data_IF_542209334070
#
_entry.id   IF_542209334070
#
_cell.length_a   1.000
_cell.length_b   1.000
_cell.length_c   1.000
_cell.angle_alpha   90.00
_cell.angle_beta   90.00
_cell.angle_gamma   90.00
#
_symmetry.space_group_name_H-M   'P 1'
#
loop_
_entity.id
_entity.type
_entity.pdbx_description
1 polymer ?
#
# COMPACT_ATOMS: atom_id res chain seq x y z
N UNK A 1 -11.56 -1.34 -3.57
CA UNK A 1 -11.36 0.08 -3.42
C UNK A 1 -12.56 0.84 -4.37
N UNK A 2 -12.18 0.69 -5.28
CA UNK A 2 -12.93 1.91 -6.43
C UNK A 2 -14.25 1.02 -6.27
N UNK A 3 -14.65 -0.06 -6.40
CA UNK A 3 -15.94 0.17 -6.27
C UNK A 3 -16.54 0.08 -5.18
N UNK A 4 -15.89 0.02 -3.44
CA UNK A 4 -16.53 0.36 -2.42
C UNK A 4 -16.87 1.97 -2.40
N UNK A 5 -15.37 2.85 -3.25
CA UNK A 5 -16.08 3.99 -3.18
C UNK A 5 -16.91 4.76 -3.92
N UNK A 6 -17.93 3.49 -5.21
CA UNK A 6 -18.71 3.85 -6.32
C UNK A 6 -20.24 3.55 -5.03
N UNK A 7 -20.07 3.00 -4.06
CA UNK A 7 -21.28 2.51 -3.37
C UNK A 7 -21.90 3.90 -2.49
N UNK A 8 -23.23 4.47 -3.10
CA UNK A 8 -23.86 4.93 -2.22
C UNK A 8 -23.61 5.48 -1.19
N UNK A 9 -23.89 4.29 0.19
CA UNK A 9 -23.48 4.56 1.43
C UNK A 9 -21.99 5.02 2.14
N UNK A 10 -20.89 5.11 0.94
CA UNK A 10 -19.48 5.27 1.52
C UNK A 10 -19.36 6.97 1.58
N UNK A 11 -19.27 7.24 2.02
CA UNK A 11 -18.51 9.07 1.91
C UNK A 11 -17.17 9.18 1.55
N UNK A 12 -16.05 8.27 1.41
CA UNK A 12 -14.92 8.25 1.32
C UNK A 12 -14.08 6.61 1.81
N UNK A 13 -12.79 6.69 0.85
CA UNK A 13 -11.94 5.93 1.01
C UNK A 13 -10.66 6.86 1.83
N UNK A 14 -10.48 6.51 3.55
CA UNK A 14 -9.05 6.38 3.70
C UNK A 14 -7.90 5.23 3.55
N UNK A 15 -7.16 5.75 2.82
CA UNK A 15 -5.43 5.66 2.47
C UNK A 15 -5.01 5.86 3.56
N UNK A 16 -4.58 4.50 4.65
CA UNK A 16 -3.17 4.71 5.56
C UNK A 16 -2.04 3.77 5.07
N UNK A 17 -0.38 5.23 5.32
CA UNK A 17 0.62 4.75 5.03
C UNK A 17 1.19 4.36 6.70
N UNK A 18 1.85 3.55 6.38
CA UNK A 18 2.80 2.76 7.73
C UNK A 18 3.88 3.39 7.79
N UNK A 19 4.56 4.21 9.27
CA UNK A 19 5.50 4.27 9.51
C UNK A 19 7.10 3.22 9.34
N UNK A 20 8.00 3.05 8.46
CA UNK A 20 8.63 2.17 8.46
C UNK A 20 8.23 0.92 9.00
N UNK A 21 7.06 0.45 8.96
CA UNK A 21 7.19 -0.84 9.32
C UNK A 21 7.28 -2.10 9.47
N UNK A 22 8.56 -2.79 8.16
CA UNK A 22 8.80 -4.09 8.76
C UNK A 22 10.10 -3.70 9.86
N UNK A 23 10.88 -2.36 9.84
CA UNK A 23 11.89 -1.72 10.78
C UNK A 23 10.91 -1.82 12.55
N UNK A 24 9.52 -1.10 12.31
CA UNK A 24 8.89 -0.81 13.79
C UNK A 24 8.04 -1.70 14.65
N UNK A 25 8.02 -3.12 13.44
CA UNK A 25 6.92 -4.21 14.28
C UNK A 25 8.05 -4.43 15.77
N UNK A 26 6.76 -4.45 16.60
CA UNK A 26 7.23 -4.76 18.07
C UNK A 26 7.65 -6.35 18.12
N UNK A 27 8.84 -6.77 18.07
CA UNK A 27 9.18 -7.88 18.09
C UNK A 27 9.14 -8.83 19.79
N UNK A 28 8.72 -8.65 20.66
CA UNK A 28 8.82 -9.11 21.70
C UNK A 28 7.46 -9.75 21.32
N UNK A 29 6.42 -8.64 20.95
CA UNK A 29 5.02 -9.17 20.95
C UNK A 29 4.66 -9.97 19.73
N UNK A 30 5.42 -9.61 18.35
CA UNK A 30 5.44 -10.61 17.17
C UNK A 30 6.40 -12.20 17.91
N UNK A 31 6.78 -12.31 18.80
CA UNK A 31 7.79 -13.35 18.83
C UNK A 31 6.72 -14.06 19.91
N UNK A 32 6.02 -13.41 20.86
CA UNK A 32 5.26 -14.17 21.79
C UNK A 32 4.03 -14.85 20.84
N UNK A 33 3.37 -14.19 20.14
CA UNK A 33 2.25 -14.44 19.06
C UNK A 33 2.58 -15.50 18.61
N UNK A 34 3.33 -15.32 17.79
CA UNK A 34 3.72 -16.20 16.94
C UNK A 34 3.63 -17.62 17.15
N UNK A 35 4.21 -17.79 18.63
CA UNK A 35 4.33 -19.43 19.36
C UNK A 35 2.77 -19.78 18.89
N UNK A 36 1.54 -19.07 19.25
CA UNK A 36 0.39 -19.51 19.30
C UNK A 36 -0.66 -19.36 17.93
N UNK A 37 -0.18 -18.52 16.81
CA UNK A 37 -0.58 -17.93 15.73
C UNK A 37 0.24 -19.44 14.32
N UNK A 38 0.92 -19.33 14.59
CA UNK A 38 1.91 -20.25 13.42
C UNK A 38 2.75 -21.06 14.25
N UNK A 39 2.98 -21.89 15.17
CA UNK A 39 4.10 -22.50 15.72
C UNK A 39 4.87 -23.26 14.61
N UNK A 40 4.85 -23.85 13.44
CA UNK A 40 5.20 -24.29 12.65
C UNK A 40 6.95 -23.62 12.18
N UNK A 41 6.80 -22.23 12.43
CA UNK A 41 7.63 -21.17 11.89
C UNK A 41 8.29 -20.66 13.33
N UNK A 42 7.67 -20.77 14.28
CA UNK A 42 7.92 -20.05 15.58
C UNK A 42 9.22 -20.05 16.28
N UNK A 43 9.96 -21.78 15.97
CA UNK A 43 11.31 -21.99 16.28
C UNK A 43 11.94 -21.00 15.70
N UNK A 44 12.40 -21.21 14.65
CA UNK A 44 12.62 -20.68 13.40
C UNK A 44 13.07 -19.01 13.47
N UNK A 45 11.73 -18.12 13.99
CA UNK A 45 11.37 -16.89 14.19
C UNK A 45 12.54 -16.48 15.19
N UNK A 46 12.33 -17.41 16.47
CA UNK A 46 12.69 -16.81 17.44
C UNK A 46 14.04 -17.04 17.85
N UNK A 47 15.04 -18.15 17.26
CA UNK A 47 16.26 -18.79 17.03
C UNK A 47 16.84 -17.37 16.28
N UNK A 48 16.46 -16.82 14.97
CA UNK A 48 16.63 -15.90 14.14
C UNK A 48 16.67 -14.43 15.09
N UNK A 49 15.15 -14.30 15.51
CA UNK A 49 15.22 -12.66 15.97
C UNK A 49 15.39 -12.77 17.78
N UNK A 50 15.50 -13.81 18.20
CA UNK A 50 15.60 -13.36 19.74
C UNK A 50 16.74 -12.68 20.30
N UNK A 51 17.95 -12.41 19.87
CA UNK A 51 18.66 -11.69 20.11
C UNK A 51 18.57 -10.69 19.37
N UNK A 52 18.93 -9.21 19.58
CA UNK A 52 19.23 -8.19 18.55
C UNK A 52 20.50 -8.18 17.45
N UNK A 53 20.62 -8.40 16.32
CA UNK A 53 21.65 -8.50 15.17
C UNK A 53 22.81 -7.42 15.23
N UNK A 54 23.49 -7.09 15.05
CA UNK A 54 24.59 -6.31 14.85
C UNK A 54 24.15 -5.90 13.77
N UNK A 55 24.34 -4.54 13.38
CA UNK A 55 24.31 -3.53 12.30
C UNK A 55 25.40 -3.04 11.86
N UNK A 56 26.29 -2.99 10.72
CA UNK A 56 27.54 -2.47 10.56
C UNK A 56 27.03 -1.06 9.91
N UNK A 57 28.20 -0.22 9.85
CA UNK A 57 27.51 1.30 9.22
C UNK A 57 29.02 1.30 8.48
N UNK A 58 28.94 1.45 6.98
CA UNK A 58 30.13 1.88 6.59
C UNK A 58 30.81 3.21 6.82
N UNK A 59 32.03 3.10 6.81
CA UNK A 59 32.96 4.67 7.31
C UNK A 59 32.99 3.80 8.83
N UNK A 60 32.68 2.71 9.20
CA UNK A 60 32.63 2.30 10.82
C UNK A 60 31.82 2.49 12.13
N UNK A 61 31.53 1.55 12.98
CA UNK A 61 30.48 1.83 14.09
C UNK A 61 29.57 0.54 13.73
N UNK A 62 28.59 0.64 15.02
CA UNK A 62 27.61 -0.75 15.29
C UNK A 62 26.74 -0.39 15.68
N UNK A 63 25.81 -0.75 15.27
CA UNK A 63 23.87 -0.67 15.74
C UNK A 63 22.98 -1.64 16.38
N UNK A 64 22.26 -2.20 17.19
CA UNK A 64 21.62 -3.20 17.20
C UNK A 64 20.46 -2.82 16.59
N UNK A 65 19.31 -4.33 16.23
CA UNK A 65 18.65 -4.38 15.68
C UNK A 65 17.62 -4.56 16.95
N UNK A 66 16.72 -3.96 17.26
CA UNK A 66 16.26 -4.59 18.35
C UNK A 66 15.01 -4.60 18.14
N UNK A 67 14.27 -4.19 17.26
CA UNK A 67 13.00 -4.23 16.25
C UNK A 67 12.63 -4.30 14.91
N UNK A 68 11.82 -5.12 14.63
CA UNK A 68 11.18 -5.21 13.50
C UNK A 68 11.48 -6.66 12.89
N UNK A 69 11.74 -6.68 11.80
CA UNK A 69 12.43 -7.65 11.30
C UNK A 69 13.66 -7.37 9.73
N UNK A 70 14.40 -8.31 9.70
CA UNK A 70 15.29 -7.84 8.56
C UNK A 70 14.59 -8.13 7.06
N UNK A 71 15.19 -6.85 6.26
CA UNK A 71 14.36 -6.97 4.87
C UNK A 71 15.70 -7.99 4.29
N UNK A 72 15.11 -8.79 3.32
CA UNK A 72 15.94 -9.85 2.27
C UNK A 72 15.75 -11.16 3.37
N UNK A 73 15.30 -11.26 4.65
CA UNK A 73 15.10 -12.49 5.16
C UNK A 73 13.62 -13.04 4.90
N UNK A 74 13.73 -14.46 4.43
CA UNK A 74 13.07 -15.35 3.60
C UNK A 74 11.40 -15.97 4.29
N UNK A 75 12.05 -15.24 6.09
CA UNK A 75 10.25 -15.24 6.89
C UNK A 75 10.01 -14.45 7.32
N UNK A 76 10.89 -12.82 7.15
CA UNK A 76 10.35 -11.46 7.34
C UNK A 76 8.57 -11.25 6.94
N UNK A 77 8.75 -11.82 5.78
CA UNK A 77 7.41 -10.64 5.31
C UNK A 77 6.50 -12.11 6.03
N UNK A 78 6.49 -13.25 5.75
CA UNK A 78 5.36 -14.06 6.48
C UNK A 78 4.90 -13.73 7.97
N UNK A 79 6.25 -13.66 8.64
CA UNK A 79 6.01 -12.99 9.98
C UNK A 79 5.61 -11.78 10.53
N UNK A 80 5.63 -10.76 9.72
CA UNK A 80 5.20 -9.50 9.55
C UNK A 80 3.48 -9.96 9.60
N UNK A 81 3.41 -10.50 7.94
CA UNK A 81 1.84 -10.52 7.88
C UNK A 81 0.87 -11.40 8.97
N UNK A 82 1.33 -12.43 9.30
CA UNK A 82 0.97 -13.05 10.47
C UNK A 82 0.64 -12.38 11.31
N UNK A 83 1.46 -11.29 12.08
CA UNK A 83 1.52 -10.71 13.04
C UNK A 83 0.56 -9.24 13.16
N UNK A 84 0.57 -8.63 11.62
CA UNK A 84 -0.41 -7.45 11.79
C UNK A 84 -1.72 -8.28 11.10
N UNK A 85 -2.08 -9.41 10.99
CA UNK A 85 -3.32 -10.34 11.28
C UNK A 85 -4.03 -10.02 12.38
N UNK A 86 -3.57 -10.02 13.10
CA UNK A 86 -4.18 -10.01 14.64
C UNK A 86 -4.94 -8.60 15.04
N UNK A 87 -3.93 -7.25 14.07
CA UNK A 87 -4.33 -6.12 14.45
C UNK A 87 -5.70 -5.94 13.78
N UNK A 88 -6.07 -6.58 12.27
CA UNK A 88 -6.96 -6.21 11.01
C UNK A 88 -8.39 -7.26 11.58
N UNK A 89 -8.05 -8.23 12.20
CA UNK A 89 -9.17 -9.11 13.18
C UNK A 89 -9.64 -8.17 14.05
N UNK A 90 -8.90 -7.28 15.13
CA UNK A 90 -9.31 -6.59 15.71
C UNK A 90 -9.77 -5.35 15.25
N UNK A 91 -9.64 -4.66 14.45
CA UNK A 91 -10.06 -3.91 13.33
C UNK A 91 -11.88 -4.35 12.97
N UNK A 92 -11.76 -5.42 12.46
CA UNK A 92 -12.82 -5.72 11.78
C UNK A 92 -13.93 -6.10 12.77
N UNK A 93 -14.02 -6.39 14.16
CA UNK A 93 -14.95 -6.99 15.11
C UNK A 93 -15.11 -5.29 15.68
N UNK A 94 -14.20 -4.44 15.98
CA UNK A 94 -14.07 -3.04 16.19
C UNK A 94 -15.28 -2.26 15.16
N UNK A 95 -14.86 -2.42 13.82
CA UNK A 95 -15.05 -1.38 12.70
C UNK A 95 -16.01 -2.01 12.20
N UNK A 96 -17.26 -3.10 12.08
CA UNK A 96 -17.80 -3.70 11.19
C UNK A 96 -18.29 -3.19 9.60
N UNK A 97 -18.65 -1.38 10.10
CA UNK A 97 -19.24 -0.75 9.07
C UNK A 97 -18.21 -0.45 8.04
N UNK A 98 -16.70 -0.49 8.51
CA UNK A 98 -15.90 -0.01 7.79
C UNK A 98 -15.11 -1.32 6.53
N UNK A 99 -15.38 -1.28 5.18
CA UNK A 99 -14.88 -2.19 4.68
C UNK A 99 -13.31 -1.79 4.37
N UNK A 100 -12.68 -2.65 4.55
CA UNK A 100 -10.86 -2.54 4.92
C UNK A 100 -10.36 -4.06 3.97
N UNK A 101 -9.24 -3.44 3.26
CA UNK A 101 -8.31 -3.71 2.58
C UNK A 101 -6.84 -3.52 2.91
N UNK A 102 -6.11 -4.91 3.21
CA UNK A 102 -4.72 -4.56 3.74
C UNK A 102 -3.52 -5.12 2.41
N UNK A 103 -2.50 -4.84 1.61
CA UNK A 103 -1.16 -5.28 1.08
C UNK A 103 -0.14 -4.98 2.52
N UNK A 104 0.10 -6.25 3.16
CA UNK A 104 1.68 -5.56 3.51
C UNK A 104 1.35 -5.03 4.53
N UNK A 105 2.04 -3.28 4.72
CA UNK A 105 1.69 -2.37 6.02
C UNK A 105 1.05 -1.40 5.13
N UNK A 106 0.38 -1.34 3.82
CA UNK A 106 -0.37 -0.65 3.32
C UNK A 106 -1.71 -0.78 3.50
N UNK A 107 -2.67 -0.16 4.66
CA UNK A 107 -3.97 -0.37 4.46
C UNK A 107 -5.19 0.67 4.17
N UNK A 108 -6.45 0.45 3.43
CA UNK A 108 -7.17 1.21 3.23
C UNK A 108 -8.70 0.73 3.92
N UNK A 109 -9.44 1.59 4.29
CA UNK A 109 -10.79 1.89 4.68
C UNK A 109 -11.70 2.13 3.92
N UNK A 110 -12.69 1.94 3.70
CA UNK A 110 -14.32 2.12 2.66
C UNK A 110 -15.33 2.70 3.84
N UNK A 111 -16.02 3.69 4.11
CA UNK A 111 -17.58 3.67 4.65
C UNK A 111 -17.65 5.01 4.96
N UNK A 112 -18.57 5.87 5.97
CA UNK A 112 -18.98 6.87 6.31
C UNK A 112 -17.49 7.66 6.90
N UNK A 113 -17.51 9.09 6.70
CA UNK A 113 -16.54 9.58 7.00
C UNK A 113 -16.63 9.58 8.98
N UNK A 114 -17.97 9.24 10.44
CA UNK A 114 -17.46 9.25 11.48
C UNK A 114 -17.18 7.28 11.81
N UNK A 115 -17.20 6.53 10.57
CA UNK A 115 -16.80 5.04 10.87
C UNK A 115 -15.40 5.48 10.46
N UNK A 116 -14.68 6.33 9.38
CA UNK A 116 -13.64 5.84 9.27
C UNK A 116 -12.45 6.62 9.83
N UNK A 117 -12.89 7.55 10.91
CA UNK A 117 -12.72 8.35 12.03
C UNK A 117 -12.43 7.37 13.25
N UNK A 118 -13.40 6.86 13.87
CA UNK A 118 -13.49 5.50 14.76
C UNK A 118 -12.68 4.53 14.54
N UNK A 119 -12.70 4.03 12.81
CA UNK A 119 -11.81 2.86 12.39
C UNK A 119 -10.08 3.57 12.73
N UNK A 120 -9.77 4.55 12.19
CA UNK A 120 -8.64 5.07 12.09
C UNK A 120 -7.57 5.15 13.71
N UNK A 121 -8.86 5.90 14.49
CA UNK A 121 -8.16 6.62 15.92
C UNK A 121 -8.24 4.42 16.87
N UNK A 122 -8.81 3.53 16.23
CA UNK A 122 -8.63 2.63 16.99
C UNK A 122 -7.06 1.44 16.71
N UNK A 123 -6.92 2.10 15.04
CA UNK A 123 -6.25 1.48 14.43
C UNK A 123 -4.35 2.18 14.65
N UNK A 124 -4.60 3.42 15.10
CA UNK A 124 -3.58 4.22 15.99
C UNK A 124 -3.12 3.81 16.93
N UNK A 125 -4.27 3.60 18.29
CA UNK A 125 -4.31 2.75 19.16
C UNK A 125 -4.07 1.11 19.27
N UNK A 126 -4.74 0.64 18.88
CA UNK A 126 -4.30 -0.81 18.81
C UNK A 126 -3.01 -1.33 17.93
N UNK A 127 -2.72 -0.57 16.92
CA UNK A 127 -1.76 -0.77 16.02
C UNK A 127 -0.39 -0.83 17.08
N UNK A 128 -0.14 0.59 17.75
CA UNK A 128 0.97 0.85 18.26
C UNK A 128 1.45 -0.07 19.16
N UNK A 129 0.62 -0.96 19.73
CA UNK A 129 0.92 -2.27 20.60
C UNK A 129 1.54 -3.40 19.70
N UNK A 130 1.52 -3.71 18.34
CA UNK A 130 2.38 -4.40 17.52
C UNK A 130 3.68 -3.54 17.02
N UNK A 131 3.33 -2.83 16.71
CA UNK A 131 4.71 -1.30 16.05
C UNK A 131 4.39 -1.29 14.98
N UNK A 132 2.67 -1.04 14.90
CA UNK A 132 2.45 -0.70 13.69
C UNK A 132 1.94 1.09 13.50
N UNK A 133 3.18 1.73 13.37
CA UNK A 133 2.88 2.97 13.47
C UNK A 133 2.23 3.83 11.90
N UNK A 134 0.74 4.20 12.04
CA UNK A 134 -0.07 5.13 11.32
C UNK A 134 0.81 6.48 10.79
N UNK A 135 1.19 6.85 9.62
CA UNK A 135 1.73 8.00 9.64
C UNK A 135 0.75 9.22 8.86
N UNK A 136 0.06 9.93 9.71
CA UNK A 136 -0.85 10.66 9.19
C UNK A 136 -0.53 11.43 8.41
N UNK A 137 0.75 12.02 8.01
CA UNK A 137 1.14 12.84 6.81
C UNK A 137 1.21 12.59 5.78
N UNK A 138 1.24 11.19 5.43
CA UNK A 138 1.26 10.42 4.14
C UNK A 138 0.13 9.41 3.93
N UNK A 139 -0.86 9.59 4.93
CA UNK A 139 -2.12 9.32 4.94
C UNK A 139 -3.04 9.63 4.07
N UNK A 140 -4.08 9.58 3.60
CA UNK A 140 -4.86 10.17 2.23
C UNK A 140 -6.35 9.83 3.05
N UNK A 141 -7.39 10.73 3.14
CA UNK A 141 -8.45 10.34 3.03
C UNK A 141 -9.43 11.41 1.40
N UNK A 142 -9.64 9.67 0.76
CA UNK A 142 -10.83 10.64 -0.56
C UNK A 142 -11.83 10.85 -0.38
N UNK A 143 -12.60 11.69 -0.88
CA UNK A 143 -13.97 12.13 -0.19
C UNK A 143 -14.46 12.49 -1.65
N UNK A 144 -16.49 12.48 -1.50
CA UNK A 144 -16.77 12.62 -2.69
C UNK A 144 -16.87 13.90 -3.43
N UNK A 145 -17.18 14.39 -2.39
CA UNK A 145 -17.58 16.05 -2.21
C UNK A 145 -17.39 16.98 -1.62
N UNK A 146 -17.27 18.59 -1.90
CA UNK A 146 -16.43 19.48 -1.15
C UNK A 146 -17.42 19.48 0.29
N UNK A 147 -18.69 19.44 0.13
CA UNK A 147 -19.52 19.33 1.49
C UNK A 147 -18.81 18.33 2.62
N UNK A 148 -18.46 16.96 2.02
CA UNK A 148 -17.86 16.12 2.98
C UNK A 148 -16.18 16.41 3.08
N UNK A 149 -15.79 16.92 2.43
CA UNK A 149 -14.67 17.43 2.71
C UNK A 149 -14.47 18.43 3.71
N UNK A 150 -15.50 19.34 4.13
CA UNK A 150 -15.65 20.06 5.09
C UNK A 150 -15.75 19.64 6.09
N UNK A 151 -16.29 18.36 6.55
CA UNK A 151 -17.14 17.56 7.16
C UNK A 151 -15.50 16.68 8.01
N UNK A 152 -15.08 16.10 6.97
CA UNK A 152 -14.14 15.11 6.93
C UNK A 152 -12.77 16.46 7.46
N UNK A 153 -12.56 17.87 7.35
CA UNK A 153 -11.43 18.47 7.85
C UNK A 153 -12.29 18.72 9.70
N UNK A 154 -13.19 18.66 10.12
CA UNK A 154 -14.06 18.99 11.27
C UNK A 154 -13.51 17.58 12.51
N UNK A 155 -13.57 16.45 11.31
CA UNK A 155 -13.77 15.35 12.36
C UNK A 155 -12.19 15.01 12.42
N UNK A 156 -11.23 14.80 11.38
CA UNK A 156 -10.33 14.54 11.15
C UNK A 156 -9.09 15.31 11.67
N UNK A 157 -9.20 16.83 11.97
CA UNK A 157 -8.45 17.58 11.67
C UNK A 157 -7.09 18.17 10.50
N UNK A 158 -6.37 17.75 11.26
CA UNK A 158 -4.98 17.64 10.33
C UNK A 158 -4.49 16.31 10.47
N UNK A 159 -5.11 15.05 11.07
CA UNK A 159 -4.25 13.82 11.28
C UNK A 159 -4.27 13.17 9.71
N UNK A 160 -5.09 13.54 8.70
CA UNK A 160 -4.99 12.98 7.61
C UNK A 160 -5.15 14.25 6.63
N UNK A 161 -4.50 14.12 5.24
CA UNK A 161 -4.62 14.79 3.92
C UNK A 161 -6.00 14.28 3.36
N UNK A 162 -6.59 15.43 3.10
CA UNK A 162 -8.28 15.50 2.89
C UNK A 162 -8.02 15.61 0.86
N UNK A 163 -8.96 15.09 0.49
CA UNK A 163 -9.16 15.08 -1.08
C UNK A 163 -10.08 14.53 -1.70
N UNK A 164 -10.58 15.61 -2.79
CA UNK A 164 -12.16 15.83 -3.61
C UNK A 164 -11.83 14.74 -4.84
N UNK A 165 -10.25 15.25 -5.07
CA UNK A 165 -9.93 14.73 -6.83
C UNK A 165 -9.81 13.12 -7.04
N UNK A 166 -9.04 12.58 -6.04
CA UNK A 166 -8.55 11.03 -6.01
C UNK A 166 -6.91 11.29 -5.62
N UNK A 167 -6.62 9.41 -5.35
CA UNK A 167 -5.32 9.53 -5.44
C UNK A 167 -5.10 7.76 -5.72
N UNK A 168 -3.51 7.82 -6.09
CA UNK A 168 -2.70 6.24 -6.01
C UNK A 168 -2.75 5.35 -5.31
N UNK A 169 -3.68 4.41 -5.45
CA UNK A 169 -4.09 3.41 -4.40
C UNK A 169 -3.07 1.93 -5.11
N UNK A 170 -2.12 1.60 -4.77
CA UNK A 170 -1.74 0.24 -5.01
C UNK A 170 -1.20 0.11 -6.86
N UNK A 171 -1.18 0.87 -7.17
CA UNK A 171 -0.72 1.16 -8.69
C UNK A 171 -1.55 1.80 -9.39
N UNK A 172 -3.05 1.61 -9.05
CA UNK A 172 -4.05 2.16 -9.60
C UNK A 172 -4.88 3.39 -9.16
N UNK A 173 -6.20 4.25 -9.33
CA UNK A 173 -6.55 5.02 -9.22
C UNK A 173 -8.15 4.90 -8.25
N UNK A 174 -8.01 5.90 -7.52
CA UNK A 174 -9.54 6.10 -6.85
C UNK A 174 -9.52 7.83 -7.03
N UNK A 175 -11.00 7.81 -7.14
CA UNK A 175 -11.45 9.46 -7.40
C UNK A 175 -12.24 9.83 -8.32
N UNK A 176 -11.95 10.85 -8.83
CA UNK A 176 -13.08 11.47 -9.33
C UNK A 176 -12.57 11.11 -11.06
N UNK A 177 -13.62 11.01 -12.29
CA UNK A 177 -13.12 10.76 -13.99
C UNK A 177 -12.00 11.84 -13.76
N UNK A 178 -12.16 12.80 -13.99
CA UNK A 178 -11.18 13.59 -14.10
C UNK A 178 -9.50 13.31 -13.90
N UNK A 179 -9.35 13.07 -12.32
CA UNK A 179 -8.10 12.28 -12.22
C UNK A 179 -7.73 10.86 -12.46
N UNK A 180 -8.88 10.26 -12.86
CA UNK A 180 -8.93 9.00 -13.83
C UNK A 180 -7.96 9.28 -14.96
N UNK A 181 -8.65 10.07 -15.51
CA UNK A 181 -8.03 10.38 -17.36
C UNK A 181 -6.84 11.64 -17.33
N UNK A 182 -6.81 11.89 -16.18
CA UNK A 182 -5.37 12.51 -16.46
C UNK A 182 -4.18 11.33 -16.03
N UNK A 183 -4.48 10.84 -14.78
CA UNK A 183 -3.58 9.77 -14.60
C UNK A 183 -3.23 8.78 -15.98
N UNK A 184 -4.10 8.13 -16.63
CA UNK A 184 -4.37 7.46 -17.23
C UNK A 184 -3.26 7.64 -18.56
N UNK A 185 -3.99 9.61 -18.65
CA UNK A 185 -3.44 9.61 -19.69
C UNK A 185 -1.45 10.12 -19.29
N UNK A 186 -1.34 10.70 -18.70
CA UNK A 186 0.01 10.59 -18.14
C UNK A 186 1.32 9.42 -18.38
N UNK A 187 0.21 8.68 -17.70
CA UNK A 187 1.04 6.97 -17.50
C UNK A 187 0.83 6.47 -19.19
N UNK A 188 0.19 6.47 -20.02
CA UNK A 188 0.25 6.27 -21.49
C UNK A 188 1.53 6.83 -22.28
N UNK A 189 1.35 8.29 -21.84
CA UNK A 189 2.13 9.24 -22.83
C UNK A 189 3.61 8.66 -22.34
N UNK A 190 4.17 8.38 -21.05
CA UNK A 190 5.15 7.73 -20.37
C UNK A 190 5.14 6.56 -21.26
N UNK A 191 4.72 5.24 -20.96
CA UNK A 191 4.88 4.37 -21.73
C UNK A 191 5.19 4.40 -23.17
N UNK A 192 4.39 5.32 -23.77
CA UNK A 192 4.82 5.42 -25.46
C UNK A 192 6.37 6.18 -25.46
N UNK A 193 6.67 6.73 -24.60
CA UNK A 193 8.45 7.16 -24.57
C UNK A 193 9.21 6.08 -24.01
N UNK A 194 9.04 5.26 -23.52
CA UNK A 194 9.86 4.18 -22.98
C UNK A 194 9.21 3.34 -24.28
N UNK A 195 8.35 2.70 -24.85
CA UNK A 195 8.34 1.90 -26.16
C UNK A 195 9.25 3.03 -27.06
N UNK A 196 8.99 3.78 -27.14
CA UNK A 196 9.77 4.11 -28.91
C UNK A 196 11.34 4.45 -28.55
N UNK A 197 11.75 4.41 -26.70
CA UNK A 197 13.41 3.91 -26.92
C UNK A 197 13.51 2.69 -26.49
N UNK A 198 12.40 1.78 -26.25
CA UNK A 198 13.05 0.39 -26.67
C UNK A 198 12.83 0.05 -28.54
N UNK A 199 12.44 0.71 -28.64
CA UNK A 199 12.26 0.56 -30.48
C UNK A 199 13.08 0.86 -30.81
N UNK A 200 14.25 1.84 -30.39
CA UNK A 200 15.60 2.48 -30.66
C UNK A 200 16.60 1.38 -30.14
N UNK A 201 16.24 0.95 -29.48
CA UNK A 201 17.48 -0.28 -28.94
C UNK A 201 17.12 -1.50 -29.42
N UNK A 202 16.30 -1.61 -30.02
CA UNK A 202 16.06 -3.03 -30.82
C UNK A 202 16.97 -3.36 -32.42
N UNK A 203 16.86 -1.84 -32.52
CA UNK A 203 17.61 -1.56 -34.03
C UNK A 203 19.22 -2.29 -33.48
N UNK A 204 19.77 -2.32 -32.20
CA UNK A 204 21.10 -3.00 -32.23
C UNK A 204 21.21 -4.47 -31.07
N UNK A 205 19.92 -4.08 -30.30
CA UNK A 205 19.81 -5.07 -29.51
C UNK A 205 18.59 -5.91 -29.58
N UNK A 206 18.17 -6.59 -30.19
CA UNK A 206 16.37 -7.07 -30.67
C UNK A 206 16.32 -8.19 -29.27
N UNK A 207 16.87 -9.08 -29.44
CA UNK A 207 16.79 -10.18 -28.34
C UNK A 207 16.72 -9.38 -26.87
N UNK A 208 17.66 -8.67 -26.22
CA UNK A 208 17.39 -7.75 -25.16
C UNK A 208 16.47 -6.76 -25.20
N UNK A 209 15.75 -5.99 -26.66
CA UNK A 209 14.62 -4.97 -26.30
C UNK A 209 13.04 -6.44 -26.18
N UNK A 210 13.15 -7.72 -26.86
CA UNK A 210 12.07 -8.38 -26.72
C UNK A 210 12.06 -8.90 -25.60
N UNK A 211 13.11 -9.08 -24.47
CA UNK A 211 12.75 -9.39 -23.75
C UNK A 211 12.33 -8.43 -22.38
N UNK A 212 13.01 -7.39 -22.70
CA UNK A 212 12.39 -5.99 -21.80
C UNK A 212 10.42 -6.14 -22.15
N UNK A 213 10.70 -6.11 -23.33
CA UNK A 213 9.24 -6.05 -23.47
C UNK A 213 8.61 -6.91 -23.66
N UNK A 214 8.29 -8.40 -23.31
CA UNK A 214 7.63 -9.55 -23.19
C UNK A 214 7.26 -9.68 -21.80
N UNK A 215 8.50 -9.38 -20.63
CA UNK A 215 9.04 -9.23 -19.59
C UNK A 215 8.92 -7.76 -18.48
N UNK A 216 8.50 -6.80 -18.89
CA UNK A 216 8.70 -5.45 -18.68
C UNK A 216 7.01 -5.11 -18.94
N UNK A 217 7.28 -4.42 -19.86
CA UNK A 217 5.42 -3.66 -20.43
C UNK A 217 4.45 -4.64 -20.69
N UNK A 218 4.78 -6.02 -21.36
CA UNK A 218 3.35 -6.91 -22.01
C UNK A 218 3.00 -7.25 -20.05
N UNK A 219 3.73 -7.33 -18.85
CA UNK A 219 3.54 -7.16 -17.41
C UNK A 219 2.81 -6.11 -16.83
N UNK A 220 3.64 -4.89 -16.96
CA UNK A 220 2.54 -3.25 -16.66
C UNK A 220 1.03 -3.48 -17.10
N UNK A 221 0.92 -3.52 -18.93
CA UNK A 221 0.30 -3.18 -19.51
C UNK A 221 -0.86 -4.52 -18.76
N UNK A 222 -0.51 -5.70 -19.03
CA UNK A 222 -1.92 -6.41 -18.33
C UNK A 222 -2.15 -6.32 -16.73
N UNK A 223 -1.60 -5.37 -16.11
CA UNK A 223 -1.90 -4.87 -14.46
C UNK A 223 -2.64 -3.67 -14.79
N UNK A 224 -2.36 -2.62 -15.46
CA UNK A 224 -3.70 -1.74 -15.59
C UNK A 224 -4.50 -1.82 -16.23
N UNK A 225 -4.78 -2.74 -17.34
CA UNK A 225 -5.94 -3.53 -17.92
C UNK A 225 -7.03 -3.90 -17.22
N UNK A 226 -6.35 -4.48 -16.17
CA UNK A 226 -6.90 -5.64 -15.42
C UNK A 226 -7.46 -4.54 -13.74
N UNK A 227 -7.12 -3.38 -13.62
CA UNK A 227 -7.01 -2.75 -12.05
C UNK A 227 -7.36 -1.33 -12.53
N UNK A 228 -7.81 -0.81 -13.59
CA UNK A 228 -8.01 0.51 -13.75
C UNK A 228 -9.62 -0.35 -14.98
N UNK A 229 -10.75 0.16 -14.15
CA UNK A 229 -11.61 -0.05 -15.41
C UNK A 229 -11.54 1.09 -16.57
N UNK A 230 -12.15 0.45 -17.85
CA UNK A 230 -11.97 0.81 -18.95
C UNK A 230 -10.84 1.88 -19.51
N UNK A 231 -9.61 1.03 -19.28
CA UNK A 231 -8.44 1.96 -19.38
C UNK A 231 -7.89 1.57 -21.09
N UNK A 232 -8.54 0.57 -21.59
CA UNK A 232 -8.66 -0.29 -22.76
C UNK A 232 -8.73 1.31 -23.75
N UNK A 233 -9.67 2.56 -23.36
CA UNK A 233 -9.88 4.03 -23.84
C UNK A 233 -9.22 4.82 -24.19
N UNK A 234 -7.60 4.06 -23.30
CA UNK A 234 -6.49 5.25 -23.70
C UNK A 234 -5.13 4.48 -24.17
N UNK A 235 -5.30 3.45 -24.87
CA UNK A 235 -4.18 2.81 -25.30
C UNK A 235 -3.77 3.31 -26.97
N UNK A 236 -4.68 3.85 -27.50
CA UNK A 236 -4.49 4.59 -28.75
C UNK A 236 -2.69 5.19 -28.66
N UNK A 237 -2.42 5.84 -27.81
CA UNK A 237 -1.09 6.53 -28.27
C UNK A 237 0.37 5.32 -28.27
N UNK A 238 -0.12 4.33 -27.49
CA UNK A 238 1.09 2.79 -27.65
C UNK A 238 0.90 2.28 -28.87
N UNK A 239 -0.80 1.77 -28.97
CA UNK A 239 -0.24 1.03 -30.80
C UNK A 239 -0.03 1.60 -31.68
N UNK A 240 -0.04 3.49 -31.32
CA UNK A 240 1.00 3.75 -32.31
C UNK A 240 2.05 4.07 -32.83
N UNK A 241 2.93 3.25 -31.64
CA UNK A 241 4.17 3.58 -31.37
C UNK A 241 4.84 2.27 -31.26
N UNK A 242 4.22 0.90 -31.74
CA UNK A 242 4.33 -0.29 -31.93
C UNK A 242 4.59 -0.65 -33.12
#
# INVERSE_FOLDING_TARGET
>A
MSEIYAEAETDGILLIDASNAFNQMNRSVAMHNIQITCNEISQYLINTYRSPSRLFICGGGEILSQEGTTQGDPLAMPWYSINTSTIIQSLRLASPDVKQVWLADDSAGGGTIAALYSWYRYLCEEGLKYGYHVNGSKSWLIVKSQLLASEAERVFGREVKITTEGRRHLGAVIGSTNYKEEYCNEKVNSWREEIEALSDIAKSQPHSAYVAFTKGFKSKFTYFMRTISSFEDYINPIEEAI
#
